data_IF_233923390186
#
_entry.id   IF_233923390186
#
_cell.length_a   1.000
_cell.length_b   1.000
_cell.length_c   1.000
_cell.angle_alpha   90.00
_cell.angle_beta   90.00
_cell.angle_gamma   90.00
#
_symmetry.space_group_name_H-M   'P 1'
#
loop_
_entity.id
_entity.type
_entity.pdbx_description
1 polymer ?
#
# COMPACT_ATOMS: atom_id res chain seq x y z
N UNK A 1 16.62 -3.10 -9.65
CA UNK A 1 15.61 -3.17 -10.96
C UNK A 1 15.60 -5.12 -11.43
N UNK A 2 16.83 -5.34 -10.90
CA UNK A 2 16.59 -6.78 -11.76
C UNK A 2 15.43 -8.09 -11.12
N UNK A 3 14.73 -7.36 -10.43
CA UNK A 3 13.96 -8.42 -9.49
C UNK A 3 12.93 -8.44 -10.57
N UNK A 4 12.50 -7.09 -10.45
CA UNK A 4 10.74 -7.11 -11.58
C UNK A 4 10.97 -7.51 -12.64
N UNK A 5 12.18 -7.69 -13.68
CA UNK A 5 12.77 -7.99 -14.81
C UNK A 5 12.25 -9.25 -14.63
N UNK A 6 12.78 -10.00 -13.56
CA UNK A 6 12.92 -11.32 -14.19
C UNK A 6 11.76 -11.99 -13.41
N UNK A 7 11.03 -11.44 -12.91
CA UNK A 7 9.82 -11.68 -12.15
C UNK A 7 8.07 -10.44 -12.73
N UNK A 8 8.17 -10.93 -14.19
CA UNK A 8 6.96 -9.74 -14.38
C UNK A 8 5.77 -10.45 -13.81
N UNK A 9 4.90 -9.21 -13.86
CA UNK A 9 3.40 -9.11 -13.19
C UNK A 9 2.74 -10.37 -14.28
N UNK A 10 2.13 -11.19 -13.43
CA UNK A 10 1.80 -12.39 -14.12
C UNK A 10 -0.29 -12.36 -14.30
N UNK A 11 -0.71 -11.21 -13.74
CA UNK A 11 -1.91 -11.13 -14.40
C UNK A 11 -2.29 -9.47 -14.03
N UNK A 12 -3.55 -9.32 -15.11
CA UNK A 12 -3.39 -8.32 -15.81
C UNK A 12 -4.83 -7.64 -14.48
N UNK A 13 -4.87 -6.23 -14.52
CA UNK A 13 -6.04 -5.97 -13.99
C UNK A 13 -7.33 -5.83 -14.70
N UNK A 14 -8.61 -6.39 -13.64
CA UNK A 14 -9.41 -6.44 -14.32
C UNK A 14 -10.20 -4.91 -15.27
N UNK A 15 -11.27 -5.27 -16.08
CA UNK A 15 -11.16 -4.10 -17.23
C UNK A 15 -12.46 -3.09 -16.20
N UNK A 16 -12.72 -3.18 -15.01
CA UNK A 16 -13.65 -2.12 -14.46
C UNK A 16 -12.73 -1.21 -13.60
N UNK A 17 -11.52 -1.20 -13.48
CA UNK A 17 -10.01 -0.28 -13.47
C UNK A 17 -10.23 0.77 -14.32
N UNK A 18 -10.51 0.22 -15.65
CA UNK A 18 -10.60 1.58 -16.58
C UNK A 18 -12.00 2.30 -16.47
N UNK A 19 -12.98 1.86 -16.35
CA UNK A 19 -14.11 2.74 -15.43
C UNK A 19 -14.13 3.18 -14.34
N UNK A 20 -13.08 2.87 -13.35
CA UNK A 20 -12.55 3.90 -12.59
C UNK A 20 -11.78 5.22 -12.56
N UNK A 21 -11.02 4.62 -13.77
CA UNK A 21 -10.10 5.96 -14.27
C UNK A 21 -10.99 6.90 -14.79
N UNK A 22 -11.72 6.24 -15.65
CA UNK A 22 -12.32 7.56 -16.83
C UNK A 22 -13.68 8.33 -16.06
N UNK A 23 -14.05 7.32 -14.59
CA UNK A 23 -15.42 8.38 -13.54
C UNK A 23 -14.11 9.32 -13.10
N UNK A 24 -12.95 9.03 -12.30
CA UNK A 24 -11.71 10.21 -12.02
C UNK A 24 -11.54 11.54 -12.64
N UNK A 25 -11.25 10.92 -14.20
CA UNK A 25 -11.24 12.10 -14.90
C UNK A 25 -12.45 12.85 -15.00
N UNK A 26 -13.43 12.45 -15.32
CA UNK A 26 -15.06 12.70 -14.95
C UNK A 26 -15.34 14.14 -13.76
N UNK A 27 -14.79 13.70 -12.60
CA UNK A 27 -14.62 14.33 -11.61
C UNK A 27 -13.79 15.17 -11.19
N UNK A 28 -12.55 14.95 -12.37
CA UNK A 28 -11.27 15.83 -11.82
C UNK A 28 -10.40 15.36 -10.45
N UNK A 29 -10.68 14.03 -10.36
CA UNK A 29 -9.57 13.44 -9.04
C UNK A 29 -8.17 13.34 -10.00
N UNK A 30 -7.30 13.58 -9.11
CA UNK A 30 -5.48 13.64 -9.44
C UNK A 30 -5.43 11.90 -9.72
N UNK A 31 -4.99 11.46 -10.70
CA UNK A 31 -4.54 10.05 -11.10
C UNK A 31 -3.88 9.80 -12.09
N UNK A 32 -2.57 8.47 -11.92
CA UNK A 32 -1.55 8.72 -13.01
C UNK A 32 -2.15 7.04 -13.20
N UNK A 33 -1.90 6.71 -14.70
CA UNK A 33 -1.74 5.19 -14.99
C UNK A 33 -0.35 4.99 -15.31
N UNK A 34 0.36 3.77 -14.53
CA UNK A 34 1.52 3.36 -14.19
C UNK A 34 1.27 2.00 -14.58
N UNK A 35 1.16 1.17 -15.85
CA UNK A 35 1.23 0.15 -16.52
C UNK A 35 0.26 -0.30 -16.35
N UNK A 36 -0.22 -1.24 -15.45
CA UNK A 36 -1.13 -1.88 -15.18
C UNK A 36 -2.23 -1.88 -13.59
N UNK A 37 -1.26 -0.33 -13.14
CA UNK A 37 -1.93 0.28 -11.80
C UNK A 37 -2.25 1.54 -12.11
N UNK A 38 -3.38 1.48 -11.41
CA UNK A 38 -4.09 3.15 -11.03
C UNK A 38 -3.87 3.97 -9.85
N UNK A 39 -3.06 4.70 -9.84
CA UNK A 39 -2.36 5.52 -8.56
C UNK A 39 -3.27 6.68 -8.75
N UNK A 40 -4.43 6.75 -7.86
CA UNK A 40 -5.35 8.07 -7.52
C UNK A 40 -4.79 8.62 -6.30
N UNK A 41 -5.63 10.15 -6.03
CA UNK A 41 -5.70 11.07 -5.18
C UNK A 41 -7.09 10.39 -4.09
N UNK A 42 -7.01 9.60 -2.99
CA UNK A 42 -8.30 9.32 -2.41
C UNK A 42 -7.79 8.79 -0.92
N UNK A 43 -8.66 9.51 -0.05
CA UNK A 43 -8.31 9.27 1.07
C UNK A 43 -9.48 7.31 2.07
N UNK A 44 -9.68 7.02 1.16
CA UNK A 44 -10.39 5.49 1.17
C UNK A 44 -9.89 4.69 0.80
N UNK A 45 -9.83 3.27 1.38
CA UNK A 45 -9.17 1.88 1.57
C UNK A 45 -9.48 1.62 -0.33
N UNK A 46 -8.28 1.07 -1.03
CA UNK A 46 -8.63 0.61 -2.54
C UNK A 46 -9.61 -0.35 -2.26
N UNK A 47 -10.47 -0.56 -3.54
CA UNK A 47 -11.92 -1.45 -3.57
C UNK A 47 -11.50 -2.66 -4.21
N UNK A 48 -10.64 -2.21 -6.13
CA UNK A 48 -10.41 -2.38 -6.86
C UNK A 48 -8.59 -3.11 -6.78
N UNK A 49 -8.09 -4.60 -7.22
CA UNK A 49 -6.89 -4.68 -7.27
C UNK A 49 -5.98 -3.68 -7.68
N UNK A 50 -5.35 -4.01 -7.99
CA UNK A 50 -4.12 -2.73 -8.55
C UNK A 50 -4.28 -1.25 -8.82
N UNK A 51 -5.03 -0.88 -7.28
CA UNK A 51 -5.22 0.40 -7.60
C UNK A 51 -4.33 1.12 -5.82
N UNK A 52 -4.09 1.82 -6.20
CA UNK A 52 -2.80 2.45 -5.02
C UNK A 52 -3.38 3.82 -4.69
N UNK A 53 -3.90 4.33 -3.52
CA UNK A 53 -4.64 5.57 -3.10
C UNK A 53 -3.13 6.27 -2.35
N UNK A 54 -3.07 7.71 -2.77
CA UNK A 54 -2.00 8.58 -2.38
C UNK A 54 -2.89 9.60 -1.81
N UNK A 55 -2.34 9.98 -0.60
CA UNK A 55 -2.86 11.45 0.53
C UNK A 55 -1.61 12.55 0.42
N UNK A 56 -2.32 13.53 0.41
CA UNK A 56 -1.17 14.30 0.46
C UNK A 56 -1.79 15.04 1.96
N UNK A 57 -0.72 15.10 2.91
CA UNK A 57 -0.78 15.11 4.51
C UNK A 57 0.12 15.43 4.98
N UNK A 58 0.32 15.65 6.45
CA UNK A 58 1.51 15.71 7.56
C UNK A 58 1.20 14.72 8.40
N UNK A 59 2.01 14.71 9.88
CA UNK A 59 1.71 13.70 10.55
C UNK A 59 0.48 13.28 11.20
N UNK A 60 -0.69 14.15 11.74
CA UNK A 60 -1.66 14.19 11.75
C UNK A 60 -2.86 13.44 10.86
N UNK A 61 -2.50 13.50 9.51
CA UNK A 61 -3.31 13.37 8.45
C UNK A 61 -3.16 11.25 8.59
N UNK A 62 -1.47 11.14 8.81
CA UNK A 62 -1.09 9.88 9.18
C UNK A 62 -2.10 9.25 10.33
N UNK A 63 -2.21 9.50 11.31
CA UNK A 63 -2.83 9.79 13.09
C UNK A 63 -4.58 8.99 12.65
N UNK A 64 -4.71 10.18 11.85
CA UNK A 64 -6.42 9.96 11.30
C UNK A 64 -6.83 8.89 10.35
N UNK A 65 -5.90 8.71 9.38
CA UNK A 65 -5.54 7.58 8.69
C UNK A 65 -6.01 6.12 9.33
N UNK A 66 -5.06 6.03 10.16
CA UNK A 66 -4.11 5.07 11.10
C UNK A 66 -5.85 4.63 12.25
N UNK A 67 -6.26 5.60 12.29
CA UNK A 67 -7.67 5.41 13.72
C UNK A 67 -8.90 5.10 12.43
N UNK A 68 -9.14 5.75 11.45
CA UNK A 68 -10.05 5.71 10.68
C UNK A 68 -9.96 3.67 9.72
N UNK A 69 -8.80 3.62 9.41
CA UNK A 69 -8.62 2.02 9.08
C UNK A 69 -8.20 1.20 9.93
N UNK A 70 -8.46 1.59 11.45
CA UNK A 70 -8.12 0.66 12.00
C UNK A 70 -7.80 -0.62 12.02
N UNK A 71 -8.24 -2.09 12.31
CA UNK A 71 -7.72 -2.93 12.00
C UNK A 71 -7.66 -3.94 11.03
N UNK A 72 -7.67 -2.73 9.67
CA UNK A 72 -7.91 -3.16 8.07
C UNK A 72 -6.41 -2.84 7.81
N UNK A 73 -5.70 -1.87 8.36
CA UNK A 73 -4.66 -1.41 8.52
C UNK A 73 -3.29 -2.40 8.82
N UNK A 74 -2.96 -3.48 7.79
CA UNK A 74 -1.76 -4.54 7.74
C UNK A 74 -0.11 -3.52 8.25
N UNK A 75 0.02 -2.32 8.03
CA UNK A 75 1.73 -1.54 8.54
C UNK A 75 2.01 -0.39 7.92
N UNK A 76 2.60 0.42 8.41
CA UNK A 76 2.82 1.81 8.07
C UNK A 76 4.69 2.18 8.35
N UNK A 77 4.92 2.30 6.68
CA UNK A 77 6.40 2.03 6.66
C UNK A 77 6.39 4.02 6.30
N UNK A 78 7.61 4.37 6.59
CA UNK A 78 8.01 5.65 6.61
C UNK A 78 9.77 6.07 5.87
N UNK A 79 9.89 6.95 5.37
CA UNK A 79 11.17 6.65 4.68
C UNK A 79 12.58 8.07 5.25
N UNK A 80 11.84 7.99 6.79
CA UNK A 80 12.45 9.05 7.70
C UNK A 80 12.90 8.04 8.95
N UNK A 81 13.38 8.79 10.08
CA UNK A 81 14.31 8.44 10.91
C UNK A 81 13.11 8.58 12.54
N UNK A 82 12.28 9.64 11.90
CA UNK A 82 11.24 9.98 13.68
C UNK A 82 10.07 10.06 12.64
N UNK A 83 9.37 9.59 13.92
CA UNK A 83 7.18 9.62 13.79
C UNK A 83 7.31 9.59 15.20
N UNK A 84 6.31 10.43 15.65
CA UNK A 84 5.67 10.35 17.07
C UNK A 84 4.76 9.11 16.98
N UNK A 85 4.41 8.40 15.46
CA UNK A 85 3.30 7.25 15.77
C UNK A 85 4.01 6.20 15.83
N UNK A 86 3.36 5.45 16.97
CA UNK A 86 3.16 3.97 17.32
C UNK A 86 3.16 3.24 15.99
N UNK A 87 4.16 2.04 16.19
CA UNK A 87 4.35 0.71 15.37
C UNK A 87 4.22 1.33 14.24
N UNK A 88 4.95 2.01 13.60
CA UNK A 88 5.98 2.50 12.25
C UNK A 88 6.91 1.76 11.86
N UNK A 89 7.51 1.44 10.77
CA UNK A 89 8.35 0.55 10.23
C UNK A 89 9.42 1.47 9.15
N UNK A 90 10.34 1.22 9.04
CA UNK A 90 11.05 1.92 8.12
C UNK A 90 11.39 1.45 6.74
N UNK A 91 10.76 2.24 5.65
CA UNK A 91 10.31 1.44 4.11
C UNK A 91 11.65 0.91 3.53
N UNK A 92 12.75 1.09 3.84
CA UNK A 92 14.16 0.46 3.79
C UNK A 92 14.16 -1.05 4.04
N UNK A 93 13.81 -1.39 5.59
CA UNK A 93 13.46 -2.60 6.47
C UNK A 93 12.15 -3.40 5.53
N UNK A 94 11.48 -3.03 4.98
CA UNK A 94 10.25 -3.62 4.31
C UNK A 94 10.35 -4.82 3.00
N UNK A 95 11.49 -4.31 2.09
CA UNK A 95 12.22 -4.84 1.31
C UNK A 95 12.74 -6.18 1.86
N UNK A 96 13.44 -6.04 3.05
CA UNK A 96 14.17 -7.87 3.82
C UNK A 96 13.90 -7.77 4.98
N UNK A 97 12.43 -7.83 5.22
CA UNK A 97 11.88 -8.01 6.25
C UNK A 97 13.12 -9.09 7.29
N UNK A 98 13.41 -8.55 8.61
CA UNK A 98 13.76 -9.89 9.15
C UNK A 98 13.06 -11.21 9.37
N UNK A 99 13.66 -12.12 9.96
CA UNK A 99 13.26 -12.96 10.31
C UNK A 99 11.79 -13.36 10.91
N UNK A 100 11.82 -12.77 12.31
CA UNK A 100 10.72 -12.38 12.90
C UNK A 100 9.89 -11.53 12.37
N UNK A 101 10.00 -11.24 11.59
CA UNK A 101 8.42 -10.02 10.70
C UNK A 101 7.35 -11.13 10.27
N UNK A 102 5.91 -10.26 10.81
CA UNK A 102 4.91 -10.83 11.06
C UNK A 102 3.92 -10.28 9.50
N UNK A 103 4.15 -10.93 8.85
CA UNK A 103 3.17 -10.44 7.63
C UNK A 103 1.49 -10.73 7.91
N UNK A 104 0.81 -9.95 8.13
CA UNK A 104 -0.37 -10.01 8.55
C UNK A 104 -0.95 -10.60 9.86
N UNK A 105 0.34 -10.41 10.85
CA UNK A 105 0.50 -11.04 12.34
C UNK A 105 0.77 -12.44 12.32
N UNK A 106 0.59 -12.63 11.29
CA UNK A 106 0.95 -14.82 10.78
C UNK A 106 2.33 -14.57 11.56
N UNK A 107 2.99 -15.64 12.65
CA UNK A 107 3.95 -16.26 12.90
C UNK A 107 4.99 -17.08 12.05
N UNK A 108 5.35 -16.51 11.38
CA UNK A 108 5.75 -17.84 10.14
C UNK A 108 6.66 -18.76 10.81
N UNK A 109 7.39 -18.53 11.56
CA UNK A 109 8.32 -19.12 12.62
C UNK A 109 7.82 -19.97 13.05
N UNK A 110 6.44 -19.54 13.88
CA UNK A 110 5.84 -21.35 14.68
C UNK A 110 4.98 -21.84 13.85
N UNK A 111 4.80 -21.58 12.27
CA UNK A 111 3.68 -22.56 11.40
C UNK A 111 5.35 -23.35 10.52
N UNK A 112 6.45 -22.99 10.47
CA UNK A 112 7.60 -23.52 10.06
C UNK A 112 8.09 -24.45 10.89
N UNK A 113 8.03 -24.61 12.55
CA UNK A 113 8.68 -25.17 13.37
C UNK A 113 7.33 -26.38 13.75
N UNK A 114 6.03 -26.25 13.29
CA UNK A 114 5.32 -27.16 13.78
C UNK A 114 4.96 -28.44 12.44
#
# INVERSE_FOLDING_TARGET
>A
QEFWKENPQHQKPAPDIKYQYAYNEAVQRNQLWLEDFLIQESEELPEIDFTVNWVKGGEDKVKELKASFGKKLQSVYITGEDSDVSEIEELSKAQRPPIFWKPDGVDVIKELVK
#
